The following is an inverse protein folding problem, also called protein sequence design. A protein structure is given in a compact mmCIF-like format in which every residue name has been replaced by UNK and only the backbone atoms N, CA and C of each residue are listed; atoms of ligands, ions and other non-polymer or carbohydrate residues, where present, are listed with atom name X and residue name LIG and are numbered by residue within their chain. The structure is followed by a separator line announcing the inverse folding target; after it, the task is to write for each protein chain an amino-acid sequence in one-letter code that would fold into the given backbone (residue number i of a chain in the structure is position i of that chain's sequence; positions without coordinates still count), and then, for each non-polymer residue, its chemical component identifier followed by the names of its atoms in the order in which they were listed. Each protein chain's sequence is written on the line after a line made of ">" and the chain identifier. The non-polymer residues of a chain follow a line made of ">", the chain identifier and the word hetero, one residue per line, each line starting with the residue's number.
data_IF_707382029040
#
_entry.id   IF_707382029040
#
_cell.length_a   1.000
_cell.length_b   1.000
_cell.length_c   1.000
_cell.angle_alpha   90.00
_cell.angle_beta   90.00
_cell.angle_gamma   90.00
#
_symmetry.space_group_name_H-M   'P 1'
#
loop_
_entity.id
_entity.type
_entity.pdbx_description
1 polymer ?
#
# COMPACT_ATOMS: atom_id res chain seq x y z
N UNK A 1 2.15 1.85 -21.91
CA UNK A 1 3.65 0.85 -21.01
C UNK A 1 3.16 2.07 -19.56
N UNK A 2 2.71 3.32 -19.70
CA UNK A 2 3.41 4.06 -18.61
C UNK A 2 2.12 4.17 -17.35
N UNK A 3 0.89 3.28 -17.06
CA UNK A 3 -0.16 2.94 -16.08
C UNK A 3 0.12 2.05 -15.50
N UNK A 4 0.52 0.92 -16.14
CA UNK A 4 0.72 -0.27 -15.25
C UNK A 4 1.80 -0.54 -14.97
N UNK A 5 2.91 -0.05 -14.79
CA UNK A 5 4.19 -0.16 -13.95
C UNK A 5 4.09 0.46 -12.70
N UNK A 6 3.55 1.84 -12.70
CA UNK A 6 3.48 2.70 -11.57
C UNK A 6 2.71 1.91 -10.99
N UNK A 7 1.14 1.76 -11.35
CA UNK A 7 0.20 1.03 -10.35
C UNK A 7 0.51 -0.27 -9.60
N UNK A 8 1.44 -1.40 -10.31
CA UNK A 8 2.14 -2.48 -9.96
C UNK A 8 2.99 -1.74 -8.34
N UNK A 9 3.89 -0.74 -9.00
CA UNK A 9 4.74 -0.36 -8.02
C UNK A 9 3.97 0.46 -6.41
N UNK A 10 2.54 1.05 -6.84
CA UNK A 10 2.37 1.40 -5.68
C UNK A 10 1.38 0.35 -4.58
N UNK A 11 1.11 -0.54 -5.40
CA UNK A 11 -0.26 -1.43 -4.65
C UNK A 11 0.73 -2.23 -3.98
N UNK A 12 2.37 -2.71 -4.50
CA UNK A 12 3.20 -3.22 -3.44
C UNK A 12 3.84 -2.48 -2.42
N UNK A 13 3.79 -3.02 -0.73
CA UNK A 13 4.20 -1.99 -0.44
C UNK A 13 4.44 -3.12 1.00
N UNK A 14 4.56 -1.76 2.20
CA UNK A 14 5.34 -2.62 3.59
C UNK A 14 4.32 -4.15 4.34
N UNK A 15 2.60 -3.82 3.99
CA UNK A 15 1.90 -4.98 4.38
C UNK A 15 2.13 -6.02 3.90
N UNK A 16 2.07 -6.77 2.07
CA UNK A 16 2.83 -7.63 2.17
C UNK A 16 3.93 -8.48 2.60
N UNK A 17 4.97 -7.82 3.02
CA UNK A 17 6.42 -8.02 3.39
C UNK A 17 6.43 -8.72 4.89
N UNK A 18 5.41 -7.46 6.19
CA UNK A 18 5.88 -7.88 7.12
C UNK A 18 4.40 -8.29 7.99
N UNK A 19 3.08 -8.21 7.29
CA UNK A 19 1.99 -8.48 8.34
C UNK A 19 1.59 -9.45 7.62
N UNK A 20 1.74 -10.07 6.04
CA UNK A 20 1.26 -11.29 5.63
C UNK A 20 1.07 -12.47 6.18
N UNK A 21 2.66 -12.78 6.64
CA UNK A 21 3.05 -14.00 7.26
C UNK A 21 2.03 -13.97 8.79
N UNK A 22 2.11 -12.56 9.52
CA UNK A 22 1.55 -12.45 11.00
C UNK A 22 0.07 -13.09 10.55
N UNK A 23 -0.59 -12.42 9.83
CA UNK A 23 -1.89 -12.51 9.29
C UNK A 23 -2.78 -13.93 9.23
N UNK A 24 -1.48 -14.72 8.50
CA UNK A 24 -1.76 -16.14 8.23
C UNK A 24 -1.92 -16.76 9.44
N UNK A 25 -0.22 -16.49 10.19
CA UNK A 25 -0.34 -17.12 11.76
C UNK A 25 -1.39 -16.90 12.44
N UNK A 26 -2.15 -16.12 12.51
CA UNK A 26 -3.40 -15.78 13.14
C UNK A 26 -4.67 -16.07 12.73
N UNK A 27 -4.99 -15.69 11.59
CA UNK A 27 -6.45 -16.42 10.90
C UNK A 27 -6.31 -17.43 10.35
N UNK A 28 -5.06 -18.01 9.91
CA UNK A 28 -5.09 -19.36 9.01
C UNK A 28 -5.08 -19.00 7.64
N UNK A 29 -4.63 -20.15 7.02
CA UNK A 29 -5.01 -20.00 5.50
C UNK A 29 -6.55 -19.81 5.01
N UNK A 30 -7.02 -20.31 5.18
CA UNK A 30 -8.74 -20.22 4.44
C UNK A 30 -9.10 -18.71 5.07
N UNK A 31 -9.02 -18.64 6.42
CA UNK A 31 -9.33 -16.83 7.31
C UNK A 31 -8.37 -15.97 6.51
N UNK A 32 -7.54 -16.35 5.97
CA UNK A 32 -6.98 -14.77 5.37
C UNK A 32 -6.96 -14.74 3.75
N UNK A 33 -7.61 -15.67 3.38
CA UNK A 33 -7.87 -16.17 1.55
C UNK A 33 -9.05 -15.20 1.46
N UNK A 34 -9.97 -15.45 2.35
CA UNK A 34 -11.56 -14.62 2.67
C UNK A 34 -11.31 -13.32 2.55
N UNK A 35 -10.55 -12.71 3.73
CA UNK A 35 -10.21 -11.41 3.43
C UNK A 35 -9.38 -10.83 2.69
N UNK A 36 -8.52 -11.58 2.25
CA UNK A 36 -7.71 -10.81 0.75
C UNK A 36 -8.82 -10.81 -0.67
N UNK A 37 -9.39 -12.29 -0.66
CA UNK A 37 -10.56 -12.19 -1.58
C UNK A 37 -11.45 -10.79 -1.44
N UNK A 38 -12.10 -10.76 -0.56
CA UNK A 38 -12.95 -9.24 -0.01
C UNK A 38 -12.55 -8.08 -0.47
N UNK A 39 -10.93 -7.98 -0.15
CA UNK A 39 -10.18 -6.67 -1.12
C UNK A 39 -10.34 -6.29 -1.97
N UNK A 40 -9.62 -7.19 -2.63
CA UNK A 40 -9.56 -7.56 -4.13
C UNK A 40 -10.66 -7.39 -4.74
N UNK A 41 -12.15 -7.97 -4.36
CA UNK A 41 -13.25 -7.90 -4.82
C UNK A 41 -13.69 -6.10 -5.09
N UNK A 42 -13.62 -5.77 -4.20
CA UNK A 42 -13.64 -4.32 -3.61
C UNK A 42 -13.17 -3.19 -4.36
N UNK A 43 -11.39 -3.66 -4.53
CA UNK A 43 -10.93 -2.99 -5.53
C UNK A 43 -10.92 -3.36 -6.72
N UNK A 44 -11.34 -4.23 -7.18
CA UNK A 44 -11.71 -4.25 -8.32
C UNK A 44 -13.25 -3.49 -9.11
N UNK A 45 -13.75 -3.41 -8.37
CA UNK A 45 -15.35 -2.95 -8.52
C UNK A 45 -14.86 -1.19 -8.34
N UNK A 46 -14.26 -0.64 -7.88
CA UNK A 46 -13.44 0.57 -7.18
C UNK A 46 -12.42 1.15 -9.10
N UNK A 47 -11.78 0.16 -9.32
CA UNK A 47 -11.22 0.25 -10.74
C UNK A 47 -12.34 0.37 -11.98
N UNK A 48 -13.15 -0.78 -11.82
CA UNK A 48 -13.92 -0.59 -12.92
C UNK A 48 -15.13 0.56 -12.99
N UNK A 49 -15.54 1.55 -11.81
CA UNK A 49 -16.23 2.75 -11.35
C UNK A 49 -15.24 3.48 -12.08
N UNK A 50 -13.42 3.89 -11.55
CA UNK A 50 -12.79 4.97 -12.18
C UNK A 50 -12.90 4.44 -13.47
N UNK A 51 -12.57 3.42 -13.80
CA UNK A 51 -12.45 2.83 -15.71
C UNK A 51 -13.90 4.03 -16.69
N UNK A 52 -15.19 3.62 -15.67
CA UNK A 52 -16.09 4.17 -16.46
C UNK A 52 -15.70 5.85 -16.61
N UNK A 53 -15.44 6.89 -15.44
CA UNK A 53 -15.08 7.68 -14.93
C UNK A 53 -14.11 8.46 -15.85
N UNK A 54 -12.72 7.35 -16.44
CA UNK A 54 -11.93 7.80 -17.28
C UNK A 54 -12.29 8.11 -18.74
N UNK A 55 -13.72 7.18 -19.05
CA UNK A 55 -14.06 7.39 -20.33
C UNK A 55 -15.23 8.47 -20.55
N UNK A 56 -15.59 8.98 -19.63
CA UNK A 56 -16.96 9.90 -19.69
C UNK A 56 -15.82 11.70 -19.76
N UNK A 57 -16.09 11.50 -21.54
CA UNK A 57 -15.46 12.78 -21.94
C UNK A 57 -14.24 12.92 -22.31
N UNK A 58 -13.80 14.02 -22.72
CA UNK A 58 -12.28 14.43 -23.19
C UNK A 58 -11.81 14.58 -21.83
N UNK A 59 -10.73 13.66 -21.58
CA UNK A 59 -9.72 13.20 -20.62
C UNK A 59 -8.59 14.29 -21.12
N UNK A 60 -8.30 15.85 -19.97
CA UNK A 60 -7.48 17.07 -20.56
C UNK A 60 -6.42 16.48 -19.67
N UNK A 61 -5.02 17.11 -19.96
CA UNK A 61 -4.30 16.73 -18.98
C UNK A 61 -4.09 17.11 -17.99
N UNK A 62 -4.29 16.32 -17.10
CA UNK A 62 -4.43 16.07 -15.21
C UNK A 62 -4.89 15.25 -14.61
N UNK A 63 -4.31 14.78 -13.54
CA UNK A 63 -4.38 13.85 -12.53
C UNK A 63 -5.53 13.07 -12.21
N UNK A 64 -5.49 12.27 -11.30
CA UNK A 64 -7.11 11.06 -10.76
C UNK A 64 -7.67 12.56 -10.65
N UNK A 65 -7.59 13.60 -9.17
CA UNK A 65 -8.34 14.82 -9.32
C UNK A 65 -8.96 15.45 -10.01
N UNK A 66 -8.31 15.93 -11.25
CA UNK A 66 -8.62 16.28 -12.29
C UNK A 66 -9.94 15.73 -12.96
N UNK A 67 -9.88 14.75 -13.60
CA UNK A 67 -10.40 13.19 -13.80
C UNK A 67 -11.49 13.38 -13.29
N UNK A 68 -11.93 13.43 -12.19
CA UNK A 68 -12.81 13.07 -11.04
C UNK A 68 -13.68 14.45 -10.89
N UNK A 69 -13.29 15.44 -10.74
CA UNK A 69 -13.67 16.78 -10.44
C UNK A 69 -14.56 17.50 -11.86
N UNK A 70 -14.34 17.17 -12.74
CA UNK A 70 -15.12 17.01 -14.51
C UNK A 70 -16.11 16.67 -14.28
N UNK A 71 -15.83 14.84 -13.88
CA UNK A 71 -16.94 13.75 -14.52
C UNK A 71 -17.89 14.25 -13.71
N UNK A 72 -17.95 14.45 -12.18
CA UNK A 72 -19.09 14.24 -10.96
C UNK A 72 -19.10 15.39 -10.33
N UNK A 73 -18.71 16.84 -11.24
CA UNK A 73 -18.57 17.87 -10.74
C UNK A 73 -17.98 18.57 -9.50
N UNK A 74 -17.58 20.00 -8.94
CA UNK A 74 -16.36 20.26 -7.84
C UNK A 74 -17.09 19.64 -6.10
N UNK A 75 -17.81 19.39 -5.95
CA UNK A 75 -18.32 19.06 -4.67
C UNK A 75 -17.78 17.98 -4.25
N UNK A 76 -18.41 16.84 -5.24
CA UNK A 76 -17.94 15.17 -5.06
C UNK A 76 -16.40 15.28 -5.03
N UNK A 77 -15.80 15.84 -6.74
CA UNK A 77 -14.11 15.81 -6.98
C UNK A 77 -13.76 16.44 -5.11
N UNK A 78 -13.90 17.61 -4.60
CA UNK A 78 -13.58 18.39 -3.65
C UNK A 78 -13.52 17.05 -2.28
N UNK A 79 -14.59 16.59 -2.19
CA UNK A 79 -15.04 15.42 -0.93
C UNK A 79 -13.90 14.31 -1.02
N UNK A 80 -13.87 13.84 -2.15
CA UNK A 80 -13.20 12.54 -2.75
C UNK A 80 -11.51 12.60 -2.39
N UNK A 81 -11.36 14.37 -3.03
CA UNK A 81 -9.80 14.64 -3.13
C UNK A 81 -9.61 14.96 -1.64
N UNK A 82 -9.82 15.37 -1.03
CA UNK A 82 -9.46 15.57 0.72
C UNK A 82 -9.52 14.10 1.39
N UNK A 83 -10.28 13.14 1.06
CA UNK A 83 -10.16 12.03 1.31
C UNK A 83 -9.05 11.11 1.20
N UNK A 84 -8.63 11.08 -0.42
CA UNK A 84 -7.38 10.75 -1.13
C UNK A 84 -6.27 11.47 -0.33
N UNK A 85 -6.24 12.51 -0.05
CA UNK A 85 -5.64 13.13 0.71
C UNK A 85 -4.59 12.68 1.89
N UNK A 86 -6.06 12.67 2.50
CA UNK A 86 -5.45 11.71 3.73
C UNK A 86 -5.18 10.93 4.30
N UNK A 87 -6.03 10.11 3.34
CA UNK A 87 -5.27 8.57 3.11
C UNK A 87 -4.09 8.37 2.71
N UNK A 88 -3.70 9.19 1.73
CA UNK A 88 -2.04 9.16 1.25
C UNK A 88 -0.90 9.37 2.13
N UNK A 89 -1.31 10.64 2.94
CA UNK A 89 -0.16 10.83 4.18
C UNK A 89 -0.42 10.31 4.72
N UNK A 90 -1.30 9.57 5.61
CA UNK A 90 -1.66 8.29 6.33
C UNK A 90 -0.86 6.91 5.90
N UNK A 91 -1.32 7.08 4.53
CA UNK A 91 0.04 5.49 3.88
C UNK A 91 1.49 5.86 4.17
N UNK A 92 1.74 7.11 3.46
CA UNK A 92 2.89 7.70 3.74
C UNK A 92 3.77 7.31 4.92
N UNK A 93 3.32 7.83 5.83
CA UNK A 93 3.30 7.47 7.10
C UNK A 93 3.78 5.95 7.93
N UNK A 94 2.64 5.20 7.34
CA UNK A 94 2.53 3.71 7.89
C UNK A 94 3.67 3.21 7.00
N UNK A 95 4.39 3.77 6.03
CA UNK A 95 5.41 3.16 5.01
C UNK A 95 6.72 3.72 5.49
N UNK A 96 6.76 4.70 6.34
CA UNK A 96 8.35 5.08 7.04
C UNK A 96 8.14 4.57 8.53
N UNK A 97 7.12 4.30 9.07
CA UNK A 97 7.09 3.10 9.98
C UNK A 97 7.52 1.70 9.77
N UNK A 98 7.14 1.26 8.68
CA UNK A 98 7.34 -0.17 8.15
C UNK A 98 8.72 -0.30 8.09
N UNK A 99 9.68 0.61 7.50
CA UNK A 99 10.92 1.28 7.14
C UNK A 99 12.00 0.88 8.27
N UNK A 100 11.60 2.20 9.59
CA UNK A 100 11.80 1.81 10.68
C UNK A 100 11.88 0.95 11.83
N UNK A 101 11.06 -0.08 11.64
CA UNK A 101 10.95 -1.67 12.22
C UNK A 101 11.96 -2.51 11.64
N UNK A 102 12.39 -2.78 10.49
CA UNK A 102 13.10 -3.33 9.33
C UNK A 102 14.55 -3.14 9.47
N UNK A 103 14.31 -2.07 9.68
CA UNK A 103 16.15 -0.78 9.92
C UNK A 103 15.91 -1.32 11.54
N UNK A 104 15.74 -1.05 12.73
CA UNK A 104 15.54 -1.41 14.17
C UNK A 104 16.33 -3.46 14.52
N UNK A 105 15.03 -3.76 13.69
CA UNK A 105 15.50 -4.68 13.51
C UNK A 105 16.83 -5.63 13.34
N UNK A 106 17.29 -5.35 12.02
CA UNK A 106 18.25 -5.62 11.61
C UNK A 106 19.44 -5.16 12.38
N UNK A 107 19.69 -3.80 13.11
CA UNK A 107 20.98 -3.59 13.66
C UNK A 107 20.87 -4.26 14.76
N UNK A 108 19.59 -4.77 15.80
CA UNK A 108 19.69 -5.92 16.72
C UNK A 108 20.38 -6.93 16.14
N UNK A 109 19.82 -7.65 15.49
CA UNK A 109 20.08 -8.86 14.65
C UNK A 109 21.69 -8.76 14.58
N UNK A 110 22.19 -7.85 13.76
CA UNK A 110 23.53 -7.60 13.86
C UNK A 110 24.65 -7.45 15.30
N UNK A 111 24.42 -6.62 16.25
CA UNK A 111 24.61 -6.71 17.28
C UNK A 111 24.92 -8.07 17.95
N UNK A 112 23.64 -8.76 18.18
CA UNK A 112 23.46 -10.29 18.37
C UNK A 112 24.69 -11.33 18.28
N UNK A 113 24.66 -10.95 16.75
CA UNK A 113 25.74 -11.96 15.85
C UNK A 113 27.23 -11.54 16.55
N UNK A 114 27.70 -10.22 16.43
CA UNK A 114 28.92 -9.50 16.98
C UNK A 114 29.46 -10.03 18.13
N UNK A 115 28.12 -10.14 18.71
CA UNK A 115 28.19 -10.48 20.43
C UNK A 115 28.30 -12.07 20.45
N UNK A 116 28.01 -13.04 19.57
CA UNK A 116 27.91 -14.11 19.25
C UNK A 116 29.58 -14.61 18.99
N UNK A 117 30.36 -13.72 18.08
CA UNK A 117 31.41 -13.78 17.22
C UNK A 117 32.62 -13.52 18.30
N UNK A 118 32.64 -12.36 19.28
CA UNK A 118 33.34 -12.27 20.11
C UNK A 118 33.48 -13.67 21.23
N UNK A 119 32.57 -14.41 21.59
CA UNK A 119 32.85 -14.84 22.55
C UNK A 119 33.38 -17.07 21.78
N UNK A 120 33.57 -16.95 20.65
CA UNK A 120 34.31 -17.72 19.86
C UNK A 120 35.55 -17.99 19.84
N UNK A 121 36.31 -16.23 20.00
CA UNK A 121 37.70 -15.96 19.98
C UNK A 121 38.28 -15.91 21.55
N UNK A 122 37.65 -16.37 22.26
CA UNK A 122 37.94 -16.59 23.63
C UNK A 122 38.41 -18.16 24.11
N UNK A 123 38.43 -18.71 23.26
CA UNK A 123 39.19 -20.44 23.07
C UNK A 123 39.98 -20.69 22.08
#
# INVERSE_FOLDING_TARGET
>A
MGVYLPCIQNIFGVILFLRMTWLVGIGGVVGTFVIVFMCCTTTMLTAISMSAIATNGVVPAGGSYYMISRSLGPEFGGAVGICFYLGTTFAGAMYILGAIELLLVRNIISLIRLHHQGAALSF
#
